data_IF_137304247783
#
_entry.id   IF_137304247783
#
_cell.length_a   1.000
_cell.length_b   1.000
_cell.length_c   1.000
_cell.angle_alpha   90.00
_cell.angle_beta   90.00
_cell.angle_gamma   90.00
#
_symmetry.space_group_name_H-M   'P 1'
#
loop_
_entity.id
_entity.type
_entity.pdbx_description
1 polymer ?
#
# COMPACT_ATOMS: atom_id res chain seq x y z
N UNK A 1 8.21 5.65 -0.24
CA UNK A 1 9.32 5.27 -0.95
C UNK A 1 8.73 5.63 -2.32
N UNK A 2 9.77 5.76 -2.86
CA UNK A 2 10.00 5.66 -4.94
C UNK A 2 9.34 4.79 -5.24
N UNK A 3 8.07 4.56 -6.39
CA UNK A 3 7.92 3.49 -6.79
C UNK A 3 9.46 2.57 -7.31
N UNK A 4 9.39 1.70 -8.10
CA UNK A 4 10.87 0.70 -8.03
C UNK A 4 11.79 1.11 -7.69
N UNK A 5 11.94 1.49 -6.47
CA UNK A 5 13.00 1.75 -5.47
C UNK A 5 13.65 0.72 -4.89
N UNK A 6 14.86 0.42 -4.88
CA UNK A 6 15.18 -0.85 -3.96
C UNK A 6 15.62 -1.09 -3.02
N UNK A 7 15.09 -2.14 -2.56
CA UNK A 7 14.75 -3.09 -0.97
C UNK A 7 15.93 -3.75 -1.14
N UNK A 8 17.39 -3.05 -0.15
CA UNK A 8 18.44 -3.95 0.14
C UNK A 8 18.28 -4.84 1.12
N UNK A 9 18.05 -5.77 1.26
CA UNK A 9 17.88 -6.85 3.06
C UNK A 9 18.75 -6.61 3.67
N UNK A 10 19.45 -6.31 3.47
CA UNK A 10 21.18 -5.83 4.79
C UNK A 10 20.80 -4.54 5.45
N UNK A 11 20.49 -3.51 4.89
CA UNK A 11 19.78 -2.40 4.95
C UNK A 11 18.75 -2.12 5.92
N UNK A 12 17.97 -2.88 5.51
CA UNK A 12 16.69 -3.35 5.80
C UNK A 12 16.88 -4.16 7.56
N UNK A 13 17.48 -4.77 7.29
CA UNK A 13 17.86 -5.73 8.49
C UNK A 13 18.61 -5.28 9.57
N UNK A 14 19.43 -4.29 8.80
CA UNK A 14 20.21 -3.49 10.20
C UNK A 14 19.04 -2.19 10.58
N UNK A 15 18.50 -1.67 9.83
CA UNK A 15 17.81 -0.63 10.65
C UNK A 15 17.02 -1.27 11.23
N UNK A 16 16.11 -2.22 11.02
CA UNK A 16 15.07 -3.10 11.70
C UNK A 16 14.96 -3.39 13.14
N UNK A 17 16.93 -3.84 13.28
CA UNK A 17 17.47 -4.37 14.07
C UNK A 17 17.21 -6.14 13.89
N UNK A 18 16.55 -6.84 12.71
CA UNK A 18 16.07 -7.94 12.36
C UNK A 18 17.24 -8.77 11.64
N UNK A 19 17.28 -10.18 11.44
CA UNK A 19 17.94 -11.13 10.69
C UNK A 19 17.43 -10.88 9.28
N UNK A 20 17.88 -11.03 8.35
CA UNK A 20 17.86 -11.24 6.74
C UNK A 20 16.79 -12.11 6.69
N UNK A 21 16.36 -13.12 6.79
CA UNK A 21 15.81 -13.90 6.83
C UNK A 21 14.08 -13.45 7.14
N UNK A 22 13.77 -13.18 8.19
CA UNK A 22 12.75 -12.28 8.45
C UNK A 22 12.57 -10.68 7.19
N UNK A 23 13.35 -10.10 7.40
CA UNK A 23 13.42 -9.03 5.86
C UNK A 23 12.55 -9.97 5.02
N UNK A 24 13.59 -11.01 4.62
CA UNK A 24 13.03 -11.68 3.64
C UNK A 24 11.29 -12.32 2.95
N UNK A 25 11.25 -13.00 3.91
CA UNK A 25 10.07 -13.26 4.60
C UNK A 25 8.70 -12.13 4.16
N UNK A 26 9.09 -11.03 5.02
CA UNK A 26 8.39 -9.79 4.81
C UNK A 26 8.33 -8.97 3.62
N UNK A 27 9.51 -9.12 2.74
CA UNK A 27 9.34 -8.56 1.23
C UNK A 27 8.65 -9.84 0.16
N UNK A 28 8.99 -11.06 0.66
CA UNK A 28 7.92 -12.13 0.21
C UNK A 28 6.36 -11.92 0.19
N UNK A 29 5.90 -11.82 1.56
CA UNK A 29 4.90 -11.28 1.61
C UNK A 29 4.35 -9.76 1.10
N UNK A 30 4.84 -8.91 1.25
CA UNK A 30 4.45 -7.57 0.58
C UNK A 30 4.55 -7.87 -1.19
N UNK A 31 5.43 -9.12 -1.71
CA UNK A 31 5.35 -9.46 -3.52
C UNK A 31 3.99 -9.87 -3.47
N UNK A 32 3.56 -10.73 -2.47
CA UNK A 32 2.33 -11.70 -2.25
C UNK A 32 1.64 -10.68 -2.75
N UNK A 33 1.17 -9.80 -1.57
CA UNK A 33 0.12 -8.82 -1.45
C UNK A 33 0.53 -7.19 -2.91
N UNK A 34 1.11 -7.63 -4.00
CA UNK A 34 1.74 -6.96 -5.15
C UNK A 34 1.89 -5.32 -4.42
N UNK A 35 2.57 -5.14 -3.28
CA UNK A 35 3.63 -3.87 -2.80
C UNK A 35 4.85 -3.66 -2.82
N UNK A 36 5.18 -4.82 -3.56
CA UNK A 36 7.02 -5.06 -3.62
C UNK A 36 6.53 -6.20 -5.03
N UNK A 37 7.94 -5.90 -5.87
CA UNK A 37 8.01 -6.96 -6.95
C UNK A 37 9.53 -7.60 -6.57
N UNK A 38 9.35 -9.13 -6.57
CA UNK A 38 11.01 -9.70 -6.76
C UNK A 38 11.47 -10.12 -7.95
N UNK A 39 13.02 -9.62 -8.14
CA UNK A 39 13.81 -9.97 -9.77
C UNK A 39 14.89 -10.48 -9.04
N UNK A 40 14.83 -12.30 -9.76
CA UNK A 40 15.54 -13.07 -9.71
C UNK A 40 17.35 -12.23 -9.83
N UNK A 41 17.97 -12.54 -8.90
CA UNK A 41 19.19 -12.38 -8.37
C UNK A 41 19.13 -11.01 -8.26
N UNK A 42 18.03 -9.89 -8.55
CA UNK A 42 18.22 -8.71 -8.23
C UNK A 42 18.00 -7.91 -6.63
N UNK A 43 17.24 -9.26 -6.03
CA UNK A 43 16.46 -8.59 -5.30
C UNK A 43 15.14 -8.33 -4.98
N UNK A 44 14.37 -7.36 -4.13
CA UNK A 44 13.33 -6.56 -4.06
C UNK A 44 13.11 -5.30 -4.36
N UNK A 45 12.35 -4.75 -5.25
CA UNK A 45 11.90 -3.56 -5.50
C UNK A 45 10.25 -3.56 -4.75
N UNK A 46 10.40 -1.49 -4.77
CA UNK A 46 9.05 -0.78 -4.37
C UNK A 46 7.82 -1.20 -5.34
N UNK A 47 6.96 -2.01 -5.47
CA UNK A 47 6.45 -2.05 -6.71
C UNK A 47 5.53 -0.68 -7.87
N UNK A 48 5.57 -0.92 -8.71
CA UNK A 48 5.60 0.28 -10.37
C UNK A 48 4.95 -0.16 -11.14
N UNK A 49 3.52 -0.27 -11.15
CA UNK A 49 2.50 -0.62 -11.91
C UNK A 49 2.22 0.63 -13.06
N UNK A 50 2.26 0.21 -14.07
CA UNK A 50 2.14 0.59 -15.60
C UNK A 50 1.02 1.53 -15.37
N UNK A 51 0.80 2.47 -16.25
CA UNK A 51 -0.41 3.15 -16.47
C UNK A 51 -1.66 2.42 -16.32
N UNK A 52 -1.18 1.32 -17.76
CA UNK A 52 -2.47 0.80 -17.73
C UNK A 52 -3.23 -0.34 -16.37
N UNK A 53 -2.23 -0.66 -16.01
CA UNK A 53 -2.72 -1.55 -14.64
C UNK A 53 -3.39 -0.34 -13.67
N UNK A 54 -2.62 0.80 -13.31
CA UNK A 54 -3.41 1.91 -12.69
C UNK A 54 -4.53 1.59 -13.15
N UNK A 55 -4.69 2.38 -14.58
CA UNK A 55 -6.29 2.29 -15.16
C UNK A 55 -7.55 1.39 -14.58
N UNK A 56 -7.08 0.42 -14.83
CA UNK A 56 -7.63 -1.11 -14.80
C UNK A 56 -8.15 -1.08 -13.33
N UNK A 57 -7.01 -0.76 -12.75
CA UNK A 57 -7.35 -0.72 -11.02
C UNK A 57 -8.34 0.30 -10.77
N UNK A 58 -8.37 1.55 -11.22
CA UNK A 58 -9.21 2.70 -11.62
C UNK A 58 -10.70 2.08 -11.46
N UNK A 59 -10.56 1.85 -12.95
CA UNK A 59 -11.83 1.03 -13.52
C UNK A 59 -12.56 0.29 -12.73
N UNK A 60 -11.90 -1.00 -11.66
CA UNK A 60 -12.38 -1.26 -10.94
C UNK A 60 -13.63 -0.95 -9.84
N UNK A 61 -12.13 -0.08 -9.17
CA UNK A 61 -12.57 0.81 -7.90
C UNK A 61 -14.23 1.21 -8.46
N UNK A 62 -14.03 2.59 -9.45
CA UNK A 62 -15.06 3.12 -9.81
C UNK A 62 -16.13 2.22 -10.07
N UNK A 63 -16.75 0.79 -10.20
CA UNK A 63 -17.79 -0.05 -10.24
C UNK A 63 -18.48 -0.42 -8.84
N UNK A 64 -17.24 -0.17 -7.92
CA UNK A 64 -17.45 -0.63 -6.31
C UNK A 64 -17.46 0.26 -5.65
N UNK A 65 -16.70 0.73 -5.47
CA UNK A 65 -16.10 1.74 -4.04
C UNK A 65 -17.24 2.85 -4.12
N UNK A 66 -18.38 3.69 -5.09
CA UNK A 66 -19.98 4.21 -4.85
C UNK A 66 -20.19 3.59 -4.19
N UNK A 67 -20.59 2.63 -4.56
CA UNK A 67 -22.20 1.73 -3.96
C UNK A 67 -21.45 1.18 -2.86
N UNK A 68 -20.21 0.99 -2.38
CA UNK A 68 -20.06 0.50 -0.98
C UNK A 68 -20.08 2.08 0.00
N UNK A 69 -19.40 3.24 -0.64
CA UNK A 69 -19.70 4.27 0.12
C UNK A 69 -20.80 5.19 0.26
N UNK A 70 -21.64 4.72 -0.39
CA UNK A 70 -23.41 4.66 -0.35
C UNK A 70 -23.86 3.99 1.07
N UNK A 71 -23.42 3.16 1.12
CA UNK A 71 -23.90 1.90 1.94
C UNK A 71 -23.70 2.32 3.55
N UNK A 72 -21.95 2.86 3.47
CA UNK A 72 -21.51 3.33 4.74
C UNK A 72 -22.32 4.44 5.45
N UNK A 73 -22.49 5.59 4.60
CA UNK A 73 -23.35 6.52 4.74
C UNK A 73 -24.85 6.58 5.56
N UNK A 74 -25.08 5.37 4.80
CA UNK A 74 -26.48 5.22 5.45
C UNK A 74 -26.59 4.74 6.71
N UNK A 75 -25.02 4.02 7.54
CA UNK A 75 -24.97 3.19 8.84
C UNK A 75 -23.97 4.55 9.75
N UNK A 76 -23.69 4.99 8.88
CA UNK A 76 -22.78 6.17 10.27
C UNK A 76 -23.11 6.73 10.95
N UNK A 77 -22.59 7.15 12.20
CA UNK A 77 -22.61 7.36 13.24
C UNK A 77 -21.56 8.95 13.60
N UNK A 78 -22.42 9.56 14.27
CA UNK A 78 -21.66 10.77 14.50
C UNK A 78 -20.10 10.43 14.61
N UNK A 79 -19.65 9.85 15.60
CA UNK A 79 -17.99 9.34 15.65
C UNK A 79 -17.52 8.93 14.66
N UNK A 80 -18.01 8.45 13.34
CA UNK A 80 -17.55 7.98 11.77
C UNK A 80 -17.36 9.41 11.21
N UNK A 81 -18.03 10.48 11.41
CA UNK A 81 -17.74 11.35 10.73
C UNK A 81 -16.67 12.65 11.56
N UNK A 82 -16.91 12.73 12.92
CA UNK A 82 -15.66 13.26 13.16
C UNK A 82 -14.39 12.34 12.83
N UNK A 83 -14.10 11.35 12.85
CA UNK A 83 -13.05 10.64 12.77
C UNK A 83 -12.77 10.88 10.92
N UNK A 84 -13.59 10.87 9.99
CA UNK A 84 -13.25 11.08 8.67
C UNK A 84 -12.73 12.77 8.60
N UNK A 85 -13.45 13.54 9.05
CA UNK A 85 -12.73 14.93 9.20
C UNK A 85 -11.06 15.16 9.92
N UNK A 86 -11.17 14.22 11.15
CA UNK A 86 -9.42 13.93 11.15
C UNK A 86 -8.69 14.06 10.24
N UNK A 87 -8.89 12.64 9.66
CA UNK A 87 -8.19 12.07 8.44
C UNK A 87 -7.64 13.14 7.38
N UNK A 88 -9.01 13.62 6.65
CA UNK A 88 -9.02 15.47 6.32
C UNK A 88 -7.51 16.13 6.62
N UNK A 89 -7.65 16.47 7.38
CA UNK A 89 -7.26 17.21 8.45
C UNK A 89 -5.40 16.93 8.30
N UNK A 90 -5.25 15.90 8.47
CA UNK A 90 -4.31 14.78 8.87
C UNK A 90 -3.35 14.77 6.99
N UNK A 91 -4.46 14.95 6.36
CA UNK A 91 -3.97 14.82 5.01
C UNK A 91 -3.73 16.35 4.08
N UNK A 92 -3.92 17.27 4.78
CA UNK A 92 -3.30 18.76 4.40
C UNK A 92 -2.31 19.41 5.09
N UNK A 93 -1.73 18.40 6.01
CA UNK A 93 -0.71 18.29 6.82
C UNK A 93 0.80 17.58 6.04
N UNK A 94 0.22 16.21 5.45
CA UNK A 94 1.31 16.05 4.86
C UNK A 94 1.88 16.12 3.47
#
# INVERSE_FOLDING_TARGET
LAPGTKLPEDELASIYSVSRTVVRAALQALAHDRLARLEPNRGAFVAQPSKIEAREVFEARALIEPKVAALAAKVAVPSDIVQLRQHLEKEHEA
#
